data_IF_859462428725
#
_entry.id   IF_859462428725
#
_cell.length_a   1.000
_cell.length_b   1.000
_cell.length_c   1.000
_cell.angle_alpha   90.00
_cell.angle_beta   90.00
_cell.angle_gamma   90.00
#
_symmetry.space_group_name_H-M   'P 1'
#
loop_
_entity.id
_entity.type
_entity.pdbx_description
1 polymer ?
#
# COMPACT_ATOMS: atom_id res chain seq x y z
N UNK A 1 8.91 -22.18 -15.36
CA UNK A 1 8.09 -21.86 -14.39
C UNK A 1 7.04 -21.81 -13.53
N UNK A 2 7.98 -22.19 -12.28
CA UNK A 2 8.08 -21.82 -11.00
C UNK A 2 7.05 -20.04 -10.63
N UNK A 3 8.10 -19.48 -11.43
CA UNK A 3 7.67 -17.94 -11.61
C UNK A 3 6.60 -17.41 -11.54
N UNK A 4 5.84 -17.91 -12.41
CA UNK A 4 4.06 -17.54 -13.07
C UNK A 4 3.44 -17.86 -12.01
N UNK A 5 3.47 -18.76 -11.02
CA UNK A 5 2.70 -19.35 -9.81
C UNK A 5 2.58 -17.98 -9.03
N UNK A 6 1.19 -17.61 -8.53
CA UNK A 6 1.11 -16.92 -7.26
C UNK A 6 1.65 -17.11 -5.89
N UNK A 7 2.01 -16.56 -5.42
CA UNK A 7 2.32 -17.01 -4.20
C UNK A 7 1.12 -16.91 -3.17
N UNK A 8 1.50 -18.12 -2.55
CA UNK A 8 0.25 -18.14 -1.50
C UNK A 8 0.86 -18.52 -0.10
N UNK A 9 0.02 -17.33 1.16
CA UNK A 9 0.75 -17.19 2.08
C UNK A 9 0.12 -16.89 3.41
N UNK A 10 0.48 -16.74 4.69
CA UNK A 10 -0.32 -16.66 5.64
C UNK A 10 0.71 -15.92 6.75
N UNK A 11 1.50 -15.68 6.41
CA UNK A 11 2.64 -14.74 7.23
C UNK A 11 2.27 -13.25 6.85
N UNK A 12 2.21 -12.50 7.94
CA UNK A 12 2.21 -11.00 7.79
C UNK A 12 2.55 -10.26 6.61
N UNK A 13 1.70 -9.50 5.80
CA UNK A 13 2.24 -9.19 4.36
C UNK A 13 1.49 -7.57 4.55
N UNK A 14 2.17 -6.51 4.09
CA UNK A 14 1.76 -5.20 4.16
C UNK A 14 1.84 -4.52 2.21
N UNK A 15 0.97 -4.55 2.12
CA UNK A 15 0.93 -4.10 0.40
C UNK A 15 0.48 -2.57 0.45
N UNK A 16 1.57 -1.76 -0.07
CA UNK A 16 1.56 -0.13 0.00
C UNK A 16 1.46 0.37 -1.53
N UNK A 17 0.34 0.81 -1.76
CA UNK A 17 0.01 1.41 -3.50
C UNK A 17 -0.11 2.89 -3.34
N UNK A 18 0.33 3.53 -3.89
CA UNK A 18 -0.58 5.30 -4.63
C UNK A 18 -1.91 4.64 -5.76
N UNK A 19 -3.05 4.93 -4.89
CA UNK A 19 -3.84 5.42 -5.68
C UNK A 19 -4.26 5.95 -7.63
N UNK A 20 -3.00 6.24 -7.96
CA UNK A 20 -2.76 6.90 -9.20
C UNK A 20 -1.19 6.24 -9.79
N UNK A 21 -0.88 4.98 -9.41
CA UNK A 21 0.02 4.08 -9.59
C UNK A 21 -0.22 3.57 -10.95
N UNK A 22 0.51 3.97 -12.00
CA UNK A 22 0.07 3.35 -13.58
C UNK A 22 1.28 2.26 -13.71
N UNK A 23 2.34 2.09 -13.13
CA UNK A 23 3.57 1.18 -12.88
C UNK A 23 3.02 -0.05 -12.62
N UNK A 24 2.90 -0.30 -11.23
CA UNK A 24 2.28 -1.39 -10.39
C UNK A 24 0.53 -0.35 -9.55
N UNK A 25 -0.50 -1.33 -10.22
CA UNK A 25 -1.64 -0.74 -10.34
C UNK A 25 -2.05 -1.32 -9.05
N UNK A 26 -2.85 -0.69 -8.15
CA UNK A 26 -3.73 -1.06 -7.02
C UNK A 26 -4.40 -2.44 -7.40
N UNK A 27 -5.13 -2.35 -8.21
CA UNK A 27 -5.70 -3.88 -8.87
C UNK A 27 -4.72 -5.12 -8.78
N UNK A 28 -3.17 -5.07 -8.55
CA UNK A 28 -2.54 -5.93 -8.42
C UNK A 28 -2.25 -6.31 -7.59
N UNK A 29 -2.15 -5.35 -5.91
CA UNK A 29 -2.18 -5.71 -5.06
C UNK A 29 -3.39 -6.01 -4.26
N UNK A 30 -4.63 -6.10 -4.91
CA UNK A 30 -6.32 -6.26 -4.14
C UNK A 30 -6.03 -7.96 -4.84
N UNK A 31 -5.70 -7.91 -6.41
CA UNK A 31 -5.86 -9.69 -6.76
C UNK A 31 -5.00 -10.47 -5.64
N UNK A 32 -4.10 -10.24 -5.46
CA UNK A 32 -2.69 -11.27 -4.53
C UNK A 32 -3.43 -11.31 -2.91
N UNK A 33 -4.13 -10.62 -2.90
CA UNK A 33 -4.75 -10.73 -0.99
C UNK A 33 -5.96 -11.58 -0.95
N UNK A 34 -6.49 -12.57 -1.70
CA UNK A 34 -6.53 -13.43 -1.66
C UNK A 34 -5.94 -15.20 -1.60
N UNK A 35 -4.54 -14.60 -1.79
CA UNK A 35 -3.37 -15.69 -1.68
C UNK A 35 -2.82 -14.70 -0.39
N UNK A 36 -2.87 -13.97 0.27
CA UNK A 36 -1.98 -13.27 0.96
C UNK A 36 -3.10 -12.97 2.45
N UNK A 37 -3.99 -14.20 2.82
CA UNK A 37 -4.96 -14.11 4.35
C UNK A 37 -4.52 -13.57 5.62
N UNK A 38 -3.19 -13.38 5.21
CA UNK A 38 -2.69 -12.46 6.61
C UNK A 38 -1.91 -11.08 6.06
N UNK A 39 -2.84 -10.32 5.46
CA UNK A 39 -2.02 -9.08 4.53
C UNK A 39 -3.11 -7.94 4.74
N UNK A 40 -2.29 -6.82 5.05
CA UNK A 40 -3.02 -5.35 5.21
C UNK A 40 -2.72 -4.51 4.02
N UNK A 41 -3.37 -3.77 3.10
CA UNK A 41 -3.37 -2.67 1.90
C UNK A 41 -3.84 -1.57 2.36
N UNK A 42 -2.47 -0.80 2.41
CA UNK A 42 -2.80 0.79 2.16
C UNK A 42 -2.44 1.55 1.09
N UNK A 43 -3.42 1.99 0.77
CA UNK A 43 -3.60 2.67 -0.23
C UNK A 43 -3.78 4.11 -0.29
N UNK A 44 -2.58 4.96 -0.80
CA UNK A 44 -2.68 6.20 -0.32
C UNK A 44 -2.83 7.11 -1.83
N UNK A 45 -4.09 7.59 -1.23
CA UNK A 45 -4.77 8.95 -2.16
C UNK A 45 -4.08 9.60 -2.42
N UNK A 46 -4.40 10.02 -3.49
CA UNK A 46 -3.82 10.97 -4.83
C UNK A 46 -2.39 10.60 -4.86
N UNK A 47 -1.83 9.50 -4.22
CA UNK A 47 -0.43 9.43 -4.76
C UNK A 47 -0.15 8.66 -5.91
N UNK A 48 1.22 8.42 -6.58
CA UNK A 48 2.02 7.65 -7.67
C UNK A 48 2.54 6.49 -7.30
N UNK A 49 3.14 5.89 -8.22
CA UNK A 49 4.31 4.75 -7.80
C UNK A 49 5.29 5.52 -6.49
N UNK A 50 5.73 4.13 -6.02
CA UNK A 50 6.42 4.30 -5.03
C UNK A 50 6.08 5.34 -3.72
N UNK A 51 5.13 5.11 -2.87
CA UNK A 51 5.07 6.11 -1.78
C UNK A 51 5.76 6.28 -1.07
N UNK A 52 6.64 5.01 -0.43
CA UNK A 52 7.56 4.69 0.31
C UNK A 52 8.70 6.10 0.22
N UNK A 53 8.96 6.32 -1.19
CA UNK A 53 10.27 7.17 -1.17
C UNK A 53 9.63 8.48 -1.50
N UNK A 54 8.64 9.48 -0.98
CA UNK A 54 8.06 10.34 -0.70
C UNK A 54 8.73 11.16 0.58
N UNK A 55 9.62 11.98 -0.20
CA UNK A 55 11.04 12.35 0.96
C UNK A 55 9.87 13.64 1.19
N UNK A 56 8.91 14.44 0.68
CA UNK A 56 8.25 15.29 1.08
C UNK A 56 7.19 15.21 2.05
N UNK A 57 6.72 13.77 2.20
CA UNK A 57 5.76 13.15 3.38
C UNK A 57 6.19 11.76 3.61
N UNK A 58 6.71 11.46 4.51
CA UNK A 58 6.95 9.93 4.79
C UNK A 58 5.84 9.49 5.52
N UNK A 59 4.61 9.78 5.74
CA UNK A 59 3.56 9.11 5.24
C UNK A 59 4.02 7.41 5.86
N UNK A 60 3.88 7.42 4.49
CA UNK A 60 3.97 5.75 3.61
C UNK A 60 4.99 4.77 4.44
N UNK A 61 6.03 5.32 4.85
CA UNK A 61 7.39 5.14 5.26
C UNK A 61 6.82 4.42 6.96
N UNK A 62 6.52 5.50 7.60
CA UNK A 62 5.67 5.71 8.75
C UNK A 62 5.58 4.35 9.01
N UNK A 63 4.27 4.38 7.69
CA UNK A 63 3.26 3.06 7.83
C UNK A 63 4.31 1.75 8.11
N UNK A 64 5.24 1.44 6.48
CA UNK A 64 5.83 0.53 6.77
C UNK A 64 6.80 -0.05 7.95
N UNK A 65 7.43 1.51 8.38
CA UNK A 65 7.65 0.99 9.99
C UNK A 65 6.97 0.73 11.10
N UNK A 66 6.02 1.03 11.16
CA UNK A 66 5.17 0.71 12.10
C UNK A 66 4.42 -0.87 11.85
N UNK A 67 4.53 -1.40 10.52
CA UNK A 67 4.45 -3.02 10.46
C UNK A 67 5.50 -3.52 10.70
N UNK A 68 6.76 -3.84 10.72
CA UNK A 68 7.97 -4.27 11.23
C UNK A 68 7.42 -4.17 12.54
N UNK A 69 7.09 -3.33 13.61
CA UNK A 69 7.06 -3.24 14.71
C UNK A 69 6.22 -3.96 15.35
N UNK A 70 5.35 -3.90 14.33
CA UNK A 70 3.80 -4.66 14.94
C UNK A 70 3.14 -5.22 13.74
N UNK A 71 3.23 -6.45 12.92
CA UNK A 71 3.33 -6.89 11.63
C UNK A 71 1.43 -7.67 11.64
N UNK A 72 0.92 -7.67 12.77
CA UNK A 72 -0.23 -8.43 13.12
C UNK A 72 -1.61 -7.35 12.96
N UNK A 73 -0.87 -6.08 12.96
CA UNK A 73 -1.93 -5.25 13.27
C UNK A 73 -2.31 -3.75 12.13
N UNK A 74 -2.74 -3.50 11.69
CA UNK A 74 -3.19 -2.89 10.30
C UNK A 74 -2.40 -1.75 10.44
N UNK A 75 -1.11 -1.29 10.00
CA UNK A 75 -0.38 -0.02 10.05
C UNK A 75 -1.68 1.31 10.01
N UNK A 76 -1.28 2.51 11.27
CA UNK A 76 -2.33 3.49 10.79
C UNK A 76 -1.53 4.48 11.42
N UNK A 77 -0.32 5.50 11.08
CA UNK A 77 0.15 6.36 11.19
C UNK A 77 -0.47 7.65 10.81
N UNK A 78 -0.53 8.25 11.86
CA UNK A 78 -1.60 9.57 12.29
C UNK A 78 -1.85 10.83 11.03
N UNK A 79 -0.81 10.76 9.98
CA UNK A 79 -0.53 11.31 9.01
C UNK A 79 -1.75 10.14 7.87
N UNK A 80 -2.20 9.04 7.64
CA UNK A 80 -2.50 8.49 6.98
C UNK A 80 -4.17 8.97 6.78
N UNK A 81 -4.74 9.44 7.35
CA UNK A 81 -6.10 9.97 7.36
C UNK A 81 -6.20 11.36 6.54
N UNK A 82 -5.02 11.78 7.02
CA UNK A 82 -5.00 12.86 6.15
C UNK A 82 -4.63 13.39 4.98
N UNK A 83 -3.96 11.72 4.23
CA UNK A 83 -3.97 12.25 2.63
C UNK A 83 -5.34 11.94 2.51
N UNK A 84 -5.82 12.67 1.19
CA UNK A 84 -6.56 12.83 0.20
C UNK A 84 -6.24 13.27 -1.23
N UNK A 85 -7.20 12.39 -1.90
CA UNK A 85 -7.00 12.54 -3.31
C UNK A 85 -7.50 14.12 -3.28
N UNK A 86 -6.59 14.82 -4.79
CA UNK A 86 -6.76 16.15 -5.18
C UNK A 86 -7.25 16.05 -5.88
N UNK A 87 -8.08 17.47 -5.72
CA UNK A 87 -10.14 18.19 -6.04
C UNK A 87 -9.20 18.87 -7.53
N UNK A 88 -9.90 17.97 -8.23
CA UNK A 88 -9.64 18.34 -9.88
C UNK A 88 -10.78 19.55 -10.07
N UNK A 89 -10.70 20.46 -10.55
CA UNK A 89 -11.70 21.69 -11.30
C UNK A 89 -12.09 21.16 -12.56
N UNK A 90 -13.35 20.89 -12.88
CA UNK A 90 -13.48 20.62 -14.18
C UNK A 90 -14.07 22.11 -14.95
N UNK A 91 -13.75 22.44 -16.04
CA UNK A 91 -14.10 24.07 -16.30
C UNK A 91 -16.07 23.60 -16.51
#
# INVERSE_FOLDING_TARGET
AIENQPIKSNIPVLLISGEYDNETPVKWAESMMNNLTNSHHLIFRGWKHTPTTNWGNQCAMQAANDFFNHPIDRPKPGCFEQIKSPVFKTK
#
